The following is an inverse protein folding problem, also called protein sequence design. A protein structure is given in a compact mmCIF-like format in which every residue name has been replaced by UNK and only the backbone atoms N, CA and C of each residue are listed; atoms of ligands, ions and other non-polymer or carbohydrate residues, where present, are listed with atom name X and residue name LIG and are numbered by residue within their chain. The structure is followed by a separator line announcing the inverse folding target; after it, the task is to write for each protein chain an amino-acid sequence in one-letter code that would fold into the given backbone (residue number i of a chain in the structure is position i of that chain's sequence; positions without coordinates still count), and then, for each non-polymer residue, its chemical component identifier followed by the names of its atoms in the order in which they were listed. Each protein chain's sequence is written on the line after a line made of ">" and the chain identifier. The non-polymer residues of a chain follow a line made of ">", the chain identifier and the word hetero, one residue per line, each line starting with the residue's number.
data_IF_091431487653
#
_entry.id   IF_091431487653
#
_cell.length_a   1.000
_cell.length_b   1.000
_cell.length_c   1.000
_cell.angle_alpha   90.00
_cell.angle_beta   90.00
_cell.angle_gamma   90.00
#
_symmetry.space_group_name_H-M   'P 1'
#
loop_
_entity.id
_entity.type
_entity.pdbx_description
1 polymer ?
#
# COMPACT_ATOMS: atom_id res chain seq x y z
N UNK A 1 26.48 10.98 -23.81
CA UNK A 1 25.51 12.00 -22.83
C UNK A 1 24.14 11.58 -22.35
N UNK A 2 24.30 10.60 -21.28
CA UNK A 2 22.89 9.64 -20.88
C UNK A 2 23.20 9.77 -19.33
N UNK A 3 24.18 10.84 -19.05
CA UNK A 3 24.33 10.23 -17.29
C UNK A 3 22.99 10.75 -16.27
N UNK A 4 22.12 11.89 -16.92
CA UNK A 4 21.17 12.25 -16.12
C UNK A 4 19.89 11.26 -15.91
N UNK A 5 19.44 10.54 -17.05
CA UNK A 5 18.14 9.77 -17.26
C UNK A 5 18.34 8.50 -16.11
N UNK A 6 20.02 7.88 -16.22
CA UNK A 6 20.33 6.80 -15.23
C UNK A 6 20.80 7.48 -13.98
N UNK A 7 20.86 8.76 -13.82
CA UNK A 7 20.51 9.10 -12.18
C UNK A 7 19.08 9.12 -11.77
N UNK A 8 18.29 9.01 -12.83
CA UNK A 8 17.37 9.47 -12.60
C UNK A 8 16.35 8.31 -11.97
N UNK A 9 16.89 7.38 -13.05
CA UNK A 9 16.14 5.80 -13.00
C UNK A 9 16.68 5.32 -11.68
N UNK A 10 17.81 5.48 -11.21
CA UNK A 10 18.65 4.53 -10.02
C UNK A 10 17.91 5.42 -9.04
N UNK A 11 17.81 6.80 -8.64
CA UNK A 11 17.50 7.23 -7.22
C UNK A 11 15.73 7.32 -7.65
N UNK A 12 15.08 6.50 -8.31
CA UNK A 12 13.31 5.70 -7.87
C UNK A 12 13.58 4.56 -7.99
N UNK A 13 14.76 3.94 -8.47
CA UNK A 13 14.56 2.38 -7.69
C UNK A 13 15.10 2.60 -6.31
N UNK A 14 16.02 3.37 -5.98
CA UNK A 14 16.64 3.48 -4.45
C UNK A 14 15.74 3.95 -3.46
N UNK A 15 15.02 5.26 -3.81
CA UNK A 15 13.55 5.37 -2.74
C UNK A 15 13.07 4.23 -3.21
N UNK A 16 12.09 3.88 -3.71
CA UNK A 16 11.26 2.61 -4.20
C UNK A 16 12.13 1.70 -3.10
N UNK A 17 13.05 0.71 -3.40
CA UNK A 17 13.64 0.34 -2.52
C UNK A 17 14.12 0.26 -1.16
N UNK A 18 13.86 1.86 -0.40
CA UNK A 18 14.89 2.52 0.97
C UNK A 18 13.52 2.42 0.91
N UNK A 19 12.35 2.68 0.44
CA UNK A 19 10.84 2.89 1.14
C UNK A 19 10.34 1.10 1.31
N UNK A 20 10.71 0.33 0.44
CA UNK A 20 9.62 -0.93 0.02
C UNK A 20 10.92 -1.79 1.52
N UNK A 21 11.98 -1.54 1.85
CA UNK A 21 12.80 -2.13 3.08
C UNK A 21 12.22 -1.37 4.37
N UNK A 22 12.20 -0.24 4.42
CA UNK A 22 11.82 0.82 5.88
C UNK A 22 9.80 0.26 6.02
N UNK A 23 9.45 -0.37 5.16
CA UNK A 23 7.88 -1.06 4.88
C UNK A 23 8.08 -2.51 5.49
N UNK A 24 9.01 -3.17 4.91
CA UNK A 24 9.38 -3.89 4.88
C UNK A 24 9.83 -4.78 6.81
N UNK A 25 11.03 -3.72 7.04
CA UNK A 25 10.88 -3.90 8.47
C UNK A 25 10.28 -3.03 9.80
N UNK A 26 9.08 -2.79 8.85
CA UNK A 26 8.21 -1.97 9.70
C UNK A 26 6.57 -2.88 9.77
N UNK A 27 6.69 -4.33 8.46
CA UNK A 27 5.55 -4.91 8.86
C UNK A 27 6.12 -6.30 9.43
N UNK A 28 7.51 -6.70 9.08
CA UNK A 28 8.16 -7.50 10.06
C UNK A 28 7.85 -7.67 11.09
N UNK A 29 7.73 -6.24 12.06
CA UNK A 29 7.46 -5.60 13.23
C UNK A 29 6.30 -5.52 13.69
N UNK A 30 5.40 -6.18 12.92
CA UNK A 30 3.74 -6.02 13.49
C UNK A 30 3.37 -6.23 14.98
N UNK A 31 4.06 -5.21 16.10
CA UNK A 31 4.22 -5.09 16.98
C UNK A 31 3.65 -3.93 17.35
N UNK A 32 2.74 -3.65 17.63
CA UNK A 32 1.99 -2.25 18.78
C UNK A 32 1.72 -0.79 18.25
N UNK A 33 3.66 -0.55 17.94
CA UNK A 33 3.62 0.88 18.07
C UNK A 33 4.20 1.16 16.52
N UNK A 34 4.52 0.10 15.42
CA UNK A 34 4.32 0.83 14.21
C UNK A 34 3.14 1.57 13.32
N UNK A 35 2.97 2.96 13.22
CA UNK A 35 2.37 3.87 12.70
C UNK A 35 2.76 4.05 11.08
N UNK A 36 1.81 3.75 10.20
CA UNK A 36 1.95 3.22 8.87
C UNK A 36 0.65 4.42 8.05
N UNK A 37 0.89 5.21 7.07
CA UNK A 37 0.09 6.35 6.70
C UNK A 37 -0.52 5.07 5.62
N UNK A 38 -1.71 6.03 4.77
CA UNK A 38 -2.80 4.87 3.96
C UNK A 38 -2.05 4.98 2.64
N UNK A 39 -0.93 5.92 2.00
CA UNK A 39 -0.01 6.09 1.32
C UNK A 39 0.83 4.95 0.93
N UNK A 40 1.76 4.70 2.34
CA UNK A 40 2.89 3.85 2.87
C UNK A 40 2.16 2.80 2.79
N UNK A 41 0.75 2.00 2.31
CA UNK A 41 0.70 1.03 2.96
C UNK A 41 0.16 0.61 1.62
N UNK A 42 -0.35 1.35 0.48
CA UNK A 42 -0.46 1.50 -0.96
C UNK A 42 0.36 0.93 -2.04
N UNK A 43 1.65 2.05 -1.53
CA UNK A 43 2.82 1.77 -1.98
C UNK A 43 3.59 0.30 -1.56
N UNK A 44 3.22 -0.40 -0.77
CA UNK A 44 3.70 -1.54 0.09
C UNK A 44 2.84 -2.80 -0.90
N UNK A 45 1.91 -2.73 -0.62
CA UNK A 45 0.62 -3.59 -1.86
C UNK A 45 0.75 -3.75 -2.83
N UNK A 46 1.34 -2.39 -3.71
CA UNK A 46 1.79 -2.19 -5.14
C UNK A 46 2.91 -3.00 -6.27
N UNK A 47 4.15 -2.65 -4.77
CA UNK A 47 5.46 -2.98 -4.97
C UNK A 47 5.76 -4.83 -4.42
N UNK A 48 5.03 -4.93 -4.00
CA UNK A 48 5.07 -6.54 -2.89
C UNK A 48 4.72 -7.10 -4.28
N UNK A 49 5.90 -8.12 -4.55
CA UNK A 49 6.25 -9.49 -5.62
C UNK A 49 4.83 -10.26 -5.66
N UNK A 50 4.55 -10.91 -4.96
CA UNK A 50 3.15 -11.52 -4.27
C UNK A 50 1.92 -11.09 -4.77
N UNK A 51 1.55 -9.32 -4.91
CA UNK A 51 0.75 -8.99 -5.57
C UNK A 51 0.23 -9.06 -6.81
N UNK A 52 -1.60 -9.66 -6.28
CA UNK A 52 -1.70 -9.96 -7.99
C UNK A 52 -2.70 -8.98 -7.92
N UNK A 53 -2.95 -8.30 -8.91
CA UNK A 53 -3.29 -6.72 -9.60
C UNK A 53 -4.15 -7.36 -11.01
N UNK A 54 -6.01 -7.25 -10.93
CA UNK A 54 -6.72 -7.37 -12.03
C UNK A 54 -7.08 -6.14 -12.61
N UNK A 55 -7.25 -5.35 -13.78
CA UNK A 55 -7.97 -4.06 -14.65
C UNK A 55 -9.10 -4.45 -14.89
N UNK A 56 -9.61 -3.44 -15.01
CA UNK A 56 -11.06 -3.67 -15.65
C UNK A 56 -11.55 -1.86 -15.80
N UNK A 57 -12.16 -1.86 -16.84
CA UNK A 57 -12.73 -0.77 -17.60
C UNK A 57 -14.19 -0.50 -17.04
N UNK A 58 -14.43 0.21 -16.46
CA UNK A 58 -15.75 0.77 -15.55
C UNK A 58 -15.84 2.31 -15.38
N UNK A 59 -17.32 2.48 -15.96
CA UNK A 59 -17.77 3.96 -16.35
C UNK A 59 -16.29 4.79 -16.90
N UNK A 60 -16.08 4.55 -18.09
CA UNK A 60 -15.41 5.17 -18.76
C UNK A 60 -13.67 5.59 -18.29
N UNK A 61 -13.52 4.55 -17.33
CA UNK A 61 -12.05 4.23 -16.94
C UNK A 61 -11.74 3.08 -16.37
N UNK A 62 -10.03 3.01 -16.58
CA UNK A 62 -9.35 1.87 -15.82
C UNK A 62 -9.63 2.21 -14.52
N UNK A 63 -9.65 0.66 -13.51
CA UNK A 63 -9.76 0.52 -12.17
C UNK A 63 -8.81 -0.47 -12.17
N UNK A 64 -8.28 -0.79 -10.76
CA UNK A 64 -7.13 -1.61 -10.43
C UNK A 64 -7.25 -1.99 -9.41
N UNK A 65 -7.23 -3.51 -9.20
CA UNK A 65 -7.42 -3.81 -8.05
C UNK A 65 -6.56 -4.89 -7.84
N UNK A 66 -5.74 -4.25 -6.38
CA UNK A 66 -4.61 -5.33 -6.00
C UNK A 66 -4.86 -5.84 -4.66
N UNK A 67 -4.72 -7.42 -4.60
CA UNK A 67 -4.39 -8.29 -3.39
C UNK A 67 -3.75 -8.88 -3.52
N UNK A 68 -3.14 -8.78 -2.13
CA UNK A 68 -1.93 -9.67 -1.16
C UNK A 68 -2.42 -10.09 0.17
N UNK A 69 -1.74 -11.44 0.16
CA UNK A 69 -2.03 -12.11 1.58
C UNK A 69 -0.30 -12.54 2.19
N UNK A 70 -0.17 -11.88 3.19
CA UNK A 70 0.85 -12.26 3.78
C UNK A 70 0.91 -11.99 5.79
N UNK A 71 1.48 -12.68 6.11
CA UNK A 71 1.37 -13.28 7.44
C UNK A 71 0.12 -13.18 7.82
N UNK A 72 -1.22 -13.71 6.89
CA UNK A 72 -2.16 -14.31 8.11
C UNK A 72 -3.03 -12.77 7.60
N UNK A 73 -2.58 -11.57 7.19
CA UNK A 73 -2.88 -10.54 6.72
C UNK A 73 -3.84 -10.29 5.20
N UNK A 74 -5.12 -10.01 4.90
CA UNK A 74 -5.41 -9.67 4.06
C UNK A 74 -5.16 -8.54 3.73
N UNK A 75 -4.85 -7.98 2.35
CA UNK A 75 -4.79 -6.54 1.53
C UNK A 75 -5.66 -6.19 0.32
N UNK A 76 -5.78 -5.58 0.64
CA UNK A 76 -7.12 -4.97 -0.99
C UNK A 76 -6.72 -3.41 -0.99
N UNK A 77 -6.20 -3.26 -2.17
CA UNK A 77 -6.39 -1.83 -2.36
C UNK A 77 -6.61 -1.55 -4.00
N UNK A 78 -7.51 -0.56 -3.75
CA UNK A 78 -8.38 0.17 -5.66
C UNK A 78 -7.88 1.25 -5.47
N UNK A 79 -7.69 1.59 -6.91
CA UNK A 79 -7.28 2.84 -7.61
C UNK A 79 -7.74 2.86 -9.25
N UNK A 80 -7.82 4.05 -9.78
CA UNK A 80 -8.22 4.98 -10.50
C UNK A 80 -6.90 5.37 -11.16
N UNK A 81 -6.29 4.96 -11.75
CA UNK A 81 -4.43 5.83 -12.05
C UNK A 81 -4.28 5.55 -10.72
N UNK A 82 -3.43 6.55 -10.38
CA UNK A 82 -2.40 6.92 -8.89
C UNK A 82 -3.27 7.37 -8.01
N UNK A 83 -4.37 7.66 -8.27
CA UNK A 83 -5.87 7.89 -7.24
C UNK A 83 -6.14 6.30 -6.42
N UNK A 84 -5.71 6.69 -4.95
CA UNK A 84 -6.00 5.58 -4.01
C UNK A 84 -7.37 5.56 -3.68
N UNK A 85 -8.27 4.88 -3.92
CA UNK A 85 -9.93 4.65 -3.85
C UNK A 85 -10.34 4.27 -2.77
N UNK A 86 -9.90 2.90 -2.04
CA UNK A 86 -9.85 2.06 -1.38
C UNK A 86 -8.26 1.38 -0.60
N UNK A 87 -8.36 1.59 0.51
CA UNK A 87 -7.01 0.55 1.06
C UNK A 87 -7.61 -0.32 2.25
N UNK A 88 -7.42 -1.53 2.32
CA UNK A 88 -7.95 -2.46 3.56
C UNK A 88 -6.58 -3.46 3.72
N UNK A 89 -6.75 -3.47 5.08
CA UNK A 89 -5.94 -4.17 5.75
C UNK A 89 -6.66 -5.15 6.59
N UNK A 90 -7.09 -6.74 6.51
CA UNK A 90 -7.41 -7.42 7.43
C UNK A 90 -7.12 -8.74 8.09
N UNK A 91 -7.07 -9.52 9.23
CA UNK A 91 -6.94 -10.59 9.76
C UNK A 91 -8.45 -11.45 9.52
N UNK A 92 -8.57 -12.60 10.01
CA UNK A 92 -9.52 -13.55 9.84
C UNK A 92 -10.67 -12.68 11.14
N UNK A 93 -9.92 -12.42 12.23
CA UNK A 93 -10.86 -11.85 13.34
C UNK A 93 -11.02 -10.67 13.50
N UNK A 94 -9.87 -9.42 12.50
CA UNK A 94 -10.63 -8.38 12.96
C UNK A 94 -9.80 -6.89 11.33
N UNK A 95 -10.40 -6.08 11.25
CA UNK A 95 -10.62 -5.33 10.79
C UNK A 95 -9.03 -4.02 11.29
N UNK A 96 -7.94 -4.08 10.30
CA UNK A 96 -6.81 -3.10 11.17
C UNK A 96 -7.23 -1.82 10.51
N UNK A 97 -7.04 -2.01 9.15
CA UNK A 97 -7.04 -0.78 8.62
C UNK A 97 -8.43 -1.08 7.55
N UNK A 98 -9.24 0.32 7.71
CA UNK A 98 -10.34 0.46 6.76
C UNK A 98 -10.48 2.11 5.96
N UNK A 99 -9.70 2.41 4.97
CA UNK A 99 -9.76 3.56 4.12
C UNK A 99 -10.60 3.96 3.35
N UNK A 100 -11.49 5.14 2.71
CA UNK A 100 -12.08 4.91 1.39
C UNK A 100 -11.99 6.19 1.24
N UNK A 101 -11.45 7.09 0.25
CA UNK A 101 -11.33 8.61 -0.61
C UNK A 101 -12.82 9.39 -0.17
N UNK A 102 -14.09 8.07 -0.76
CA UNK A 102 -15.06 8.96 -0.88
C UNK A 102 -15.86 8.83 0.57
N UNK A 103 -15.93 8.29 1.51
CA UNK A 103 -16.24 8.19 2.85
C UNK A 103 -15.71 8.75 3.83
N UNK A 104 -14.21 8.60 3.79
CA UNK A 104 -13.50 8.52 5.59
C UNK A 104 -12.96 10.27 4.63
N UNK A 105 -13.13 10.81 5.95
CA UNK A 105 -12.47 12.32 6.11
C UNK A 105 -11.09 12.48 6.25
N UNK A 106 -10.74 11.08 6.66
CA UNK A 106 -9.23 11.00 6.86
C UNK A 106 -8.36 11.55 5.57
N UNK A 107 -7.52 12.54 5.85
CA UNK A 107 -6.28 12.57 4.28
C UNK A 107 -5.38 11.01 4.53
N UNK A 108 -4.94 11.28 3.13
CA UNK A 108 -4.14 10.12 3.23
C UNK A 108 -2.53 10.16 3.74
N UNK A 109 -2.55 11.11 4.55
CA UNK A 109 -1.52 11.03 5.68
C UNK A 109 -1.67 10.54 6.81
N UNK A 110 -3.05 10.69 7.53
CA UNK A 110 -3.32 10.36 8.57
C UNK A 110 -2.76 8.99 9.09
N UNK A 111 -2.28 8.88 10.13
CA UNK A 111 -1.99 7.48 10.63
C UNK A 111 -2.80 6.94 11.34
N UNK A 112 -2.29 5.34 10.75
CA UNK A 112 -3.07 4.66 11.15
C UNK A 112 -2.58 3.66 12.10
N UNK A 113 -3.29 3.02 13.31
CA UNK A 113 -2.82 2.01 14.40
C UNK A 113 -3.17 0.54 14.26
N UNK A 114 -2.27 -0.17 13.81
CA UNK A 114 -2.89 -1.34 13.94
C UNK A 114 -2.79 -1.82 15.09
N UNK A 115 -3.78 -2.54 15.69
CA UNK A 115 -4.42 -3.59 16.28
C UNK A 115 -3.01 -4.43 17.14
N UNK A 116 -3.04 -5.13 18.14
CA UNK A 116 -1.44 -5.69 18.77
C UNK A 116 -2.37 -7.14 18.53
N UNK A 117 -1.61 -8.34 17.95
CA UNK A 117 -2.00 -9.60 17.57
C UNK A 117 -1.55 -10.41 19.01
N UNK A 118 -2.28 -10.90 19.93
CA UNK A 118 -2.08 -11.68 20.80
C UNK A 118 -1.72 -13.25 20.09
#
# INVERSE_FOLDING_TARGET
>A
MNSYLDTMVTKVKDSIAQAADSVRRGFVALSGDTFISVWELAEYIKTHKETKTESKYLLGNYYYFSHLQENGVRYYLETNGDFILQVDATTKDQILVAYRSYKDKLSLNTPVKFPKVH
#
